data_IF_307874293330
#
_entry.id   IF_307874293330
#
_cell.length_a   1.000
_cell.length_b   1.000
_cell.length_c   1.000
_cell.angle_alpha   90.00
_cell.angle_beta   90.00
_cell.angle_gamma   90.00
#
_symmetry.space_group_name_H-M   'P 1'
#
loop_
_entity.id
_entity.type
_entity.pdbx_description
1 polymer ?
#
# COMPACT_ATOMS: atom_id res chain seq x y z
N UNK A 1 -8.95 -7.70 -7.46
CA UNK A 1 -7.33 -7.91 -7.87
C UNK A 1 -7.29 -8.58 -7.09
N UNK A 2 -6.02 -9.46 -7.51
CA UNK A 2 -5.34 -10.72 -6.96
C UNK A 2 -3.76 -10.22 -6.73
N UNK A 3 -3.62 -10.00 -5.61
CA UNK A 3 -2.25 -9.87 -5.24
C UNK A 3 -1.45 -11.19 -4.57
N UNK A 4 0.10 -11.65 -5.43
CA UNK A 4 0.49 -12.78 -4.75
C UNK A 4 1.70 -12.70 -3.69
N UNK A 5 2.56 -11.79 -4.02
CA UNK A 5 3.63 -11.23 -3.11
C UNK A 5 3.80 -9.78 -2.96
N UNK A 6 4.65 -9.54 -1.76
CA UNK A 6 4.66 -8.03 -1.63
C UNK A 6 6.21 -7.85 -2.28
N UNK A 7 6.59 -6.59 -2.87
CA UNK A 7 8.35 -6.95 -3.51
C UNK A 7 8.75 -5.37 -2.30
N UNK A 8 9.15 -5.69 -1.67
CA UNK A 8 10.00 -4.04 -0.97
C UNK A 8 11.65 -3.85 -1.81
N UNK A 9 11.64 -2.71 -1.48
CA UNK A 9 13.49 -2.40 -2.04
C UNK A 9 13.75 -2.15 -0.78
N UNK A 10 15.75 -2.24 -0.47
CA UNK A 10 16.11 -1.70 0.66
C UNK A 10 15.80 -0.36 1.56
N UNK A 11 15.96 0.60 0.16
CA UNK A 11 15.64 1.98 -0.10
C UNK A 11 14.09 2.08 0.79
N UNK A 12 13.39 1.27 0.07
CA UNK A 12 11.74 2.10 0.52
C UNK A 12 11.76 1.41 1.69
N UNK A 13 12.06 -0.11 2.28
CA UNK A 13 12.02 -0.25 3.79
C UNK A 13 12.50 0.50 4.45
N UNK A 14 13.66 1.02 4.53
CA UNK A 14 14.21 2.38 5.34
C UNK A 14 13.27 3.32 5.33
N UNK A 15 12.86 3.99 4.05
CA UNK A 15 12.27 5.22 3.82
C UNK A 15 10.88 5.22 5.16
N UNK A 16 10.03 3.44 5.06
CA UNK A 16 8.72 3.86 5.79
C UNK A 16 8.76 3.50 6.69
N UNK A 17 10.32 2.52 7.29
CA UNK A 17 10.70 2.90 8.96
C UNK A 17 11.04 4.50 9.53
N UNK A 18 12.04 5.01 8.49
CA UNK A 18 12.44 6.06 9.34
C UNK A 18 11.77 7.54 9.13
N UNK A 19 10.80 7.87 7.82
CA UNK A 19 10.26 8.58 7.51
C UNK A 19 8.49 8.87 7.99
N UNK A 20 7.99 7.39 7.50
CA UNK A 20 6.41 6.73 7.77
C UNK A 20 6.50 6.36 9.66
N UNK A 21 7.20 5.65 10.01
CA UNK A 21 6.92 4.58 10.97
C UNK A 21 6.21 3.88 10.88
N UNK A 22 6.58 2.69 9.70
CA UNK A 22 5.73 1.87 9.47
C UNK A 22 6.90 0.87 8.72
N UNK A 23 5.95 -0.60 9.63
CA UNK A 23 7.08 -1.44 9.09
C UNK A 23 6.55 -2.44 8.36
N UNK A 24 7.40 -2.98 7.89
CA UNK A 24 6.75 -4.12 6.27
C UNK A 24 5.82 -5.45 6.80
N UNK A 25 5.49 -5.44 8.28
CA UNK A 25 4.61 -6.64 8.17
C UNK A 25 3.39 -5.78 8.76
N UNK A 26 3.02 -4.23 8.90
CA UNK A 26 2.20 -3.76 8.72
C UNK A 26 1.74 -3.23 7.57
N UNK A 27 2.54 -3.26 6.07
CA UNK A 27 1.86 -3.52 5.26
C UNK A 27 1.55 -5.17 4.47
N UNK A 28 1.99 -5.58 4.99
CA UNK A 28 1.23 -7.29 5.05
C UNK A 28 0.18 -7.14 5.42
N UNK A 29 -0.04 -7.05 6.71
CA UNK A 29 -1.41 -6.57 7.04
C UNK A 29 -2.32 -5.91 6.68
N UNK A 30 -2.54 -4.80 6.15
CA UNK A 30 -3.27 -4.22 5.28
C UNK A 30 -3.34 -5.05 3.95
N UNK A 31 -2.53 -5.32 3.29
CA UNK A 31 -3.12 -6.86 2.21
C UNK A 31 -4.02 -7.95 2.80
N UNK A 32 -3.78 -8.67 3.76
CA UNK A 32 -3.98 -9.46 4.16
C UNK A 32 -5.26 -9.46 4.66
N UNK A 33 -5.37 -8.08 5.25
CA UNK A 33 -6.70 -7.44 5.71
C UNK A 33 -7.89 -6.95 4.44
N UNK A 34 -7.92 -7.86 3.70
CA UNK A 34 -8.77 -7.24 2.31
C UNK A 34 -8.72 -5.91 1.90
N UNK A 35 -7.97 -5.03 1.64
CA UNK A 35 -8.23 -3.68 1.24
C UNK A 35 -8.48 -3.11 0.34
N UNK A 36 -9.11 -2.19 0.52
CA UNK A 36 -9.47 -1.12 -0.77
C UNK A 36 -8.79 -0.54 -1.69
N UNK A 37 -8.56 -1.31 -2.62
CA UNK A 37 -7.95 -0.73 -3.79
C UNK A 37 -8.07 -0.22 -4.90
N UNK A 38 -7.77 1.42 -5.56
CA UNK A 38 -7.63 2.44 -5.85
C UNK A 38 -6.86 2.46 -7.17
N UNK A 39 -7.15 2.99 -8.25
CA UNK A 39 -6.08 3.37 -9.19
C UNK A 39 -5.57 5.04 -8.66
N UNK A 40 -4.50 5.47 -9.07
CA UNK A 40 -3.40 6.50 -8.38
C UNK A 40 -3.64 7.24 -9.84
N UNK A 41 -2.44 6.09 -10.82
CA UNK A 41 -2.01 7.47 -11.86
C UNK A 41 -1.20 5.62 -13.02
N UNK A 42 -1.13 6.39 -14.23
CA UNK A 42 -0.69 5.25 -15.12
C UNK A 42 0.96 5.32 -14.80
N UNK A 43 1.75 4.78 -14.48
CA UNK A 43 3.40 4.69 -14.23
C UNK A 43 4.27 5.44 -15.36
N UNK A 44 5.54 5.49 -15.04
CA UNK A 44 6.36 6.03 -15.86
C UNK A 44 6.53 4.87 -17.48
N UNK A 45 6.33 3.63 -17.11
CA UNK A 45 6.50 2.55 -17.62
C UNK A 45 4.77 1.66 -18.24
N UNK A 46 4.96 1.36 -19.51
CA UNK A 46 3.72 0.42 -19.83
C UNK A 46 2.84 -0.78 -19.14
N UNK A 47 2.51 -0.46 -18.32
CA UNK A 47 1.67 -1.51 -17.41
C UNK A 47 1.82 -1.63 -16.28
N UNK A 48 2.65 -0.74 -15.55
CA UNK A 48 3.15 -0.30 -14.30
C UNK A 48 1.96 0.91 -13.61
N UNK A 49 1.23 0.63 -13.45
CA UNK A 49 -0.02 1.14 -13.24
C UNK A 49 0.31 1.81 -11.60
N UNK A 50 0.33 2.63 -10.82
CA UNK A 50 0.49 3.16 -9.54
C UNK A 50 -0.97 3.09 -8.85
N UNK A 51 -0.85 2.09 -8.07
CA UNK A 51 -2.45 1.78 -7.12
C UNK A 51 -2.20 2.19 -5.63
N UNK A 52 -3.03 2.78 -4.80
CA UNK A 52 -3.18 2.63 -3.73
C UNK A 52 -4.28 1.37 -2.92
N UNK A 53 -3.61 0.61 -1.96
CA UNK A 53 -4.29 0.40 -0.72
C UNK A 53 -4.98 0.84 0.53
N UNK A 54 -5.71 0.37 0.82
CA UNK A 54 -6.18 1.46 2.00
C UNK A 54 -6.73 0.25 2.96
N UNK A 55 -6.23 0.22 4.11
CA UNK A 55 -6.71 -1.02 5.18
C UNK A 55 -6.26 -0.37 6.49
N UNK A 56 -6.60 -1.33 7.37
CA UNK A 56 -6.15 -1.76 8.34
C UNK A 56 -5.32 -2.44 9.23
N UNK A 57 -4.49 -2.64 9.87
CA UNK A 57 -3.56 -3.23 10.59
C UNK A 57 -4.07 -3.69 11.65
N UNK A 58 -3.37 -4.97 11.83
CA UNK A 58 -4.05 -6.15 13.33
C UNK A 58 -3.75 -4.85 14.67
N UNK A 59 -3.43 -4.08 14.62
CA UNK A 59 -3.18 -3.21 15.77
C UNK A 59 -4.19 -1.81 15.35
N UNK A 60 -4.76 -1.87 14.70
CA UNK A 60 -6.04 -0.94 14.14
C UNK A 60 -5.76 0.50 13.66
N UNK A 61 -4.57 0.36 13.09
CA UNK A 61 -3.59 1.99 12.51
C UNK A 61 -4.73 1.71 11.06
N UNK A 62 -4.92 3.04 10.12
CA UNK A 62 -5.48 2.85 9.66
C UNK A 62 -4.09 3.39 8.05
N UNK A 63 -3.83 2.69 7.15
CA UNK A 63 -2.52 2.77 6.22
C UNK A 63 -2.97 2.81 5.31
N UNK A 64 -2.59 3.83 4.05
CA UNK A 64 -2.86 3.75 2.74
C UNK A 64 -1.12 3.59 2.45
N UNK A 65 -1.16 2.39 1.20
CA UNK A 65 -0.05 1.95 0.73
C UNK A 65 -0.04 1.98 -0.39
N UNK A 66 0.94 2.40 -1.38
CA UNK A 66 1.07 3.25 -2.56
C UNK A 66 1.79 1.65 -3.29
N UNK A 67 1.64 1.48 -4.52
CA UNK A 67 2.48 0.04 -5.07
C UNK A 67 2.28 0.18 -6.76
N UNK A 68 3.21 -0.35 -7.27
CA UNK A 68 2.88 -0.75 -8.41
C UNK A 68 2.54 -2.25 -8.67
N UNK A 69 1.28 -2.48 -9.45
CA UNK A 69 0.75 -3.68 -9.98
C UNK A 69 1.89 -4.60 -11.08
N UNK A 70 2.58 -5.48 -10.49
CA UNK A 70 2.96 -5.76 -11.88
C UNK A 70 2.08 -7.40 -12.39
N UNK A 71 2.70 -7.86 -13.36
CA UNK A 71 2.30 -8.55 -14.59
C UNK A 71 1.74 -10.04 -14.30
N UNK A 72 2.62 -10.23 -12.94
CA UNK A 72 2.81 -11.47 -12.54
C UNK A 72 2.21 -11.24 -10.68
N UNK A 73 0.84 -10.70 -11.36
CA UNK A 73 0.21 -10.17 -9.72
C UNK A 73 1.43 -9.89 -8.49
N UNK A 74 2.25 -8.92 -8.85
CA UNK A 74 3.27 -9.23 -7.72
C UNK A 74 2.89 -7.43 -7.71
N UNK A 75 3.03 -6.65 -6.07
CA UNK A 75 2.73 -5.74 -5.38
C UNK A 75 4.13 -5.33 -5.34
N UNK A 76 4.82 -4.10 -6.29
CA UNK A 76 6.25 -3.70 -6.01
C UNK A 76 5.83 -2.29 -5.07
N UNK A 77 6.31 -2.26 -4.00
CA UNK A 77 5.59 -1.43 -2.75
C UNK A 77 6.43 0.07 -2.85
N UNK A 78 6.17 0.92 -3.08
CA UNK A 78 6.44 2.60 -3.80
C UNK A 78 6.61 2.98 -2.31
N UNK A 79 5.28 3.18 -1.59
CA UNK A 79 5.43 4.07 0.01
C UNK A 79 4.21 3.73 0.89
N UNK A 80 4.03 4.10 2.16
CA UNK A 80 3.13 3.45 2.86
C UNK A 80 3.17 4.69 3.73
N UNK A 81 1.98 5.32 4.37
CA UNK A 81 1.90 5.91 5.61
C UNK A 81 0.37 5.59 5.98
N UNK A 82 0.68 6.37 7.25
CA UNK A 82 -1.06 6.75 8.16
C UNK A 82 -1.51 7.54 7.47
N UNK A 83 -2.84 7.04 6.97
CA UNK A 83 -4.23 7.59 6.35
C UNK A 83 -4.35 9.20 7.14
N UNK A 84 -4.60 10.04 5.91
CA UNK A 84 -4.96 11.28 7.24
C UNK A 84 -6.91 11.06 7.14
N UNK A 85 -7.16 11.79 7.79
CA UNK A 85 -8.99 12.13 8.27
C UNK A 85 -9.31 12.08 7.27
N UNK A 86 -9.26 12.53 6.34
CA UNK A 86 -10.45 12.86 5.37
C UNK A 86 -10.21 10.96 4.59
N UNK A 87 -8.87 10.71 4.03
CA UNK A 87 -9.07 9.32 3.40
C UNK A 87 -9.15 8.04 4.82
N UNK A 88 -9.15 7.92 5.97
CA UNK A 88 -9.64 7.29 6.63
C UNK A 88 -11.73 7.45 6.24
N UNK A 89 -12.00 8.78 6.67
CA UNK A 89 -13.90 8.66 6.74
C UNK A 89 -14.12 8.81 5.27
N UNK A 90 -13.16 8.28 3.95
CA UNK A 90 -13.29 7.97 2.99
C UNK A 90 -13.18 6.33 2.62
N UNK A 91 -12.38 5.94 3.78
CA UNK A 91 -12.14 4.42 3.66
C UNK A 91 -13.37 3.52 4.51
N UNK A 92 -14.18 4.29 5.77
CA UNK A 92 -15.34 3.66 6.27
C UNK A 92 -16.36 4.11 5.74
N UNK A 93 -16.52 5.21 4.82
CA UNK A 93 -17.50 5.32 4.25
C UNK A 93 -17.59 4.34 3.56
N UNK A 94 -17.35 3.44 2.81
CA UNK A 94 -17.04 2.58 1.60
C UNK A 94 -17.45 0.69 2.34
#
# INVERSE_FOLDING_TARGET
MEIFDLIFLDRIVEKLARKHNVQEQEVREVFNNSPTIRFVEKGTRKNENVYAALGQTDSGRYLIVYFIYKQDKNALILSARDMDNAERRRYRNN
#
